data_IF_432211109541
#
_entry.id   IF_432211109541
#
_cell.length_a   1.000
_cell.length_b   1.000
_cell.length_c   1.000
_cell.angle_alpha   90.00
_cell.angle_beta   90.00
_cell.angle_gamma   90.00
#
_symmetry.space_group_name_H-M   'P 1'
#
loop_
_entity.id
_entity.type
_entity.pdbx_description
1 polymer ?
#
# COMPACT_ATOMS: atom_id res chain seq x y z
N UNK A 1 23.98 22.63 -41.61
CA UNK A 1 22.33 23.00 -40.45
C UNK A 1 21.77 22.11 -40.30
N UNK A 2 21.16 21.58 -39.56
CA UNK A 2 19.41 21.34 -39.45
C UNK A 2 19.86 20.28 -38.25
N UNK A 3 19.28 20.44 -37.20
CA UNK A 3 19.06 20.08 -36.15
C UNK A 3 17.36 19.32 -35.73
N UNK A 4 17.14 17.86 -35.40
CA UNK A 4 15.94 17.99 -35.38
C UNK A 4 15.29 18.47 -33.84
N UNK A 5 14.32 19.36 -33.78
CA UNK A 5 13.65 19.73 -32.63
C UNK A 5 13.23 19.03 -32.05
N UNK A 6 13.89 18.41 -30.48
CA UNK A 6 13.14 17.79 -29.75
C UNK A 6 11.76 18.50 -29.00
N UNK A 7 10.87 17.15 -29.03
CA UNK A 7 9.11 17.40 -29.13
C UNK A 7 8.93 17.99 -27.44
N UNK A 8 8.46 19.28 -27.06
CA UNK A 8 8.17 19.06 -25.62
C UNK A 8 7.23 19.19 -24.92
N UNK A 9 6.51 18.22 -25.24
CA UNK A 9 5.68 17.64 -24.53
C UNK A 9 5.58 16.20 -23.94
N UNK A 10 6.42 15.79 -23.38
CA UNK A 10 6.60 14.48 -22.59
C UNK A 10 6.22 14.92 -21.01
N UNK A 11 4.97 14.43 -21.03
CA UNK A 11 4.58 14.77 -19.41
C UNK A 11 6.10 13.93 -18.57
N UNK A 12 6.08 14.15 -17.51
CA UNK A 12 7.42 13.63 -16.57
C UNK A 12 6.05 12.23 -15.74
N UNK A 13 6.91 11.37 -16.16
CA UNK A 13 6.21 10.01 -15.65
C UNK A 13 5.88 10.05 -14.19
N UNK A 14 4.88 9.99 -13.90
CA UNK A 14 4.44 10.00 -12.60
C UNK A 14 4.31 8.79 -11.85
N UNK A 15 5.55 8.40 -11.23
CA UNK A 15 5.11 7.05 -10.06
C UNK A 15 4.09 6.75 -9.23
N UNK A 16 3.18 6.23 -9.12
CA UNK A 16 2.15 5.60 -8.20
C UNK A 16 3.03 5.08 -6.84
N UNK A 17 2.78 6.23 -5.80
CA UNK A 17 3.32 4.90 -4.42
C UNK A 17 2.18 4.15 -3.87
N UNK A 18 3.18 2.61 -3.72
CA UNK A 18 2.43 1.80 -2.31
C UNK A 18 1.47 2.64 -1.44
N UNK A 19 0.74 2.19 -1.18
CA UNK A 19 -0.07 2.23 0.04
C UNK A 19 0.43 2.83 1.72
N UNK A 20 1.72 1.70 1.78
CA UNK A 20 2.37 2.02 3.21
C UNK A 20 3.54 3.13 2.27
N UNK A 21 3.92 3.55 1.27
CA UNK A 21 4.67 4.67 0.92
C UNK A 21 4.00 5.65 1.62
N UNK A 22 3.11 5.74 0.64
CA UNK A 22 1.50 6.95 0.23
C UNK A 22 1.40 7.61 2.47
N UNK A 23 1.36 6.20 3.36
CA UNK A 23 0.81 6.46 4.30
C UNK A 23 2.30 7.98 4.82
N UNK A 24 3.91 6.51 4.82
CA UNK A 24 5.13 6.78 5.36
C UNK A 24 4.91 8.69 4.75
N UNK A 25 4.81 8.63 3.77
CA UNK A 25 4.72 10.41 3.12
C UNK A 25 4.14 10.80 4.09
N UNK A 26 2.98 10.89 4.15
CA UNK A 26 2.15 11.28 4.40
C UNK A 26 1.97 12.40 6.45
N UNK A 27 2.82 10.94 7.06
CA UNK A 27 2.58 11.15 8.26
C UNK A 27 4.00 12.70 9.09
N UNK A 28 4.61 12.66 8.36
CA UNK A 28 5.37 14.31 8.55
C UNK A 28 4.72 15.46 8.65
N UNK A 29 3.92 15.62 7.57
CA UNK A 29 2.34 16.11 7.61
C UNK A 29 1.13 16.62 8.03
N UNK A 30 1.67 15.79 9.61
CA UNK A 30 0.41 15.30 10.79
C UNK A 30 -0.63 14.94 9.98
N UNK A 31 -0.55 13.83 9.42
CA UNK A 31 -1.66 12.99 8.96
C UNK A 31 -1.70 11.57 9.81
N UNK A 32 -3.10 11.27 11.00
CA UNK A 32 -3.07 10.35 11.73
C UNK A 32 -3.21 8.77 10.77
N UNK A 33 -2.02 8.25 10.63
CA UNK A 33 -2.47 6.76 10.35
C UNK A 33 -2.56 5.77 11.47
N UNK A 34 -3.41 5.02 11.25
CA UNK A 34 -4.04 3.45 11.91
C UNK A 34 -2.66 2.47 11.93
N UNK A 35 -2.41 1.96 13.15
CA UNK A 35 -1.49 1.26 13.12
C UNK A 35 -1.44 0.31 11.89
N UNK A 36 -0.26 -0.40 11.06
CA UNK A 36 -0.12 -1.08 10.51
C UNK A 36 1.06 -2.08 9.82
N UNK A 37 1.13 -3.13 9.70
CA UNK A 37 2.35 -3.78 9.75
C UNK A 37 2.39 -4.17 8.00
N UNK A 38 3.59 -4.44 7.05
CA UNK A 38 3.59 -4.93 5.67
C UNK A 38 4.78 -6.07 6.28
N UNK A 39 4.18 -7.55 6.00
CA UNK A 39 4.64 -8.74 6.19
C UNK A 39 4.48 -9.31 4.55
N UNK A 40 5.42 -10.26 4.19
CA UNK A 40 5.34 -11.51 3.68
C UNK A 40 4.71 -12.13 3.40
N UNK A 41 4.83 -13.15 4.69
CA UNK A 41 4.48 -14.45 5.36
C UNK A 41 2.74 -14.24 6.26
N UNK A 42 2.26 -15.37 5.83
CA UNK A 42 0.79 -15.41 6.88
C UNK A 42 1.52 -15.25 8.21
N UNK A 43 2.76 -16.55 8.42
CA UNK A 43 3.18 -16.17 9.94
C UNK A 43 3.28 -14.49 10.35
N UNK A 44 4.01 -14.19 9.69
CA UNK A 44 3.89 -12.50 10.04
C UNK A 44 3.08 -11.81 9.95
N UNK A 45 2.15 -11.79 9.13
CA UNK A 45 0.94 -11.56 9.79
C UNK A 45 -0.26 -11.97 10.46
N UNK A 46 0.18 -13.23 11.18
CA UNK A 46 -0.85 -13.56 12.59
C UNK A 46 0.04 -12.97 13.82
N UNK A 47 1.41 -12.93 13.60
CA UNK A 47 2.22 -12.59 14.72
C UNK A 47 2.00 -10.65 14.51
N UNK A 48 1.96 -10.05 13.63
CA UNK A 48 1.66 -8.64 13.45
C UNK A 48 0.17 -7.93 14.17
N UNK A 49 -0.62 -9.06 13.69
CA UNK A 49 -2.31 -8.75 14.32
C UNK A 49 -2.32 -9.17 15.50
N UNK A 50 -1.64 -9.88 16.38
CA UNK A 50 -1.75 -10.54 17.70
C UNK A 50 -0.81 -8.87 18.31
N UNK A 51 0.32 -8.41 17.70
CA UNK A 51 0.64 -7.16 18.13
C UNK A 51 -0.16 -5.85 18.36
N UNK A 52 -0.91 -5.90 17.24
CA UNK A 52 -1.89 -4.68 16.58
C UNK A 52 -3.35 -4.98 17.73
N UNK A 53 -3.30 -6.13 18.15
CA UNK A 53 -4.83 -6.43 18.52
C UNK A 53 -5.65 -7.09 17.18
N UNK A 54 -6.84 -8.00 17.99
CA UNK A 54 -7.63 -7.93 16.72
C UNK A 54 -8.93 -7.04 17.56
N UNK A 55 -10.19 -6.79 16.67
CA UNK A 55 -9.72 -7.74 15.05
C UNK A 55 -9.20 -6.64 14.05
N UNK A 56 -8.61 -7.28 13.25
CA UNK A 56 -7.79 -6.60 11.85
C UNK A 56 -8.32 -6.86 10.56
N UNK A 57 -7.84 -6.14 9.76
CA UNK A 57 -8.31 -6.31 8.15
C UNK A 57 -7.00 -6.61 7.94
N UNK A 58 -6.62 -7.44 6.83
CA UNK A 58 -5.50 -7.84 6.08
C UNK A 58 -5.36 -7.39 4.42
N UNK A 59 -4.44 -6.71 3.63
CA UNK A 59 -4.83 -6.42 2.49
C UNK A 59 -3.58 -6.79 1.76
N UNK A 60 -3.80 -6.63 0.21
CA UNK A 60 -2.27 -6.83 -0.47
C UNK A 60 -1.80 -5.34 -0.86
N UNK A 61 -0.60 -5.26 -0.14
CA UNK A 61 0.19 -4.34 -0.27
C UNK A 61 1.33 -4.32 -1.79
N UNK A 62 0.76 -3.59 -2.41
CA UNK A 62 1.76 -3.02 -4.20
C UNK A 62 1.67 -1.97 -4.53
N UNK A 63 2.06 -1.28 -5.75
CA UNK A 63 2.26 -0.33 -6.42
C UNK A 63 1.60 -0.28 -7.27
N UNK A 64 1.70 -1.74 -8.44
CA UNK A 64 0.95 -2.23 -9.29
C UNK A 64 -0.89 -2.69 -8.83
N UNK A 65 -0.70 -2.68 -8.06
CA UNK A 65 -2.05 -3.04 -7.02
C UNK A 65 -3.30 -2.02 -6.64
N UNK A 66 -3.57 -1.41 -7.85
CA UNK A 66 -5.01 -1.01 -7.76
C UNK A 66 -6.20 -1.35 -7.72
N UNK A 67 -7.22 -0.85 -7.24
CA UNK A 67 -8.97 -1.70 -6.84
C UNK A 67 -8.28 -2.94 -6.59
N UNK A 68 -7.87 -3.14 -4.79
CA UNK A 68 -7.84 -4.01 -4.15
C UNK A 68 -9.27 -5.09 -3.73
N UNK A 69 -10.39 -3.96 -3.44
CA UNK A 69 -11.36 -4.68 -3.37
C UNK A 69 -12.11 -5.60 -4.44
N UNK A 70 -12.13 -4.73 -5.69
CA UNK A 70 -12.52 -5.77 -6.70
C UNK A 70 -11.95 -6.97 -6.97
N UNK A 71 -11.19 -7.43 -6.46
CA UNK A 71 -9.81 -8.22 -6.33
C UNK A 71 -10.14 -9.42 -5.64
N UNK A 72 -10.84 -9.02 -4.71
CA UNK A 72 -11.09 -9.58 -3.41
C UNK A 72 -9.74 -9.75 -2.42
N UNK A 73 -8.77 -8.92 -2.70
CA UNK A 73 -7.77 -8.70 -1.98
C UNK A 73 -7.80 -7.87 -0.77
N UNK A 74 -9.32 -7.94 0.05
CA UNK A 74 -8.73 -7.18 1.04
C UNK A 74 -9.62 -8.29 1.85
N UNK A 75 -9.49 -8.26 3.36
CA UNK A 75 -10.09 -9.12 4.06
C UNK A 75 -10.69 -8.22 5.41
N UNK A 76 -11.80 -8.31 5.51
CA UNK A 76 -12.06 -7.15 6.77
C UNK A 76 -12.74 -8.19 8.13
N UNK A 77 -12.57 -8.07 9.38
CA UNK A 77 -13.06 -8.55 10.44
C UNK A 77 -12.45 -9.80 10.68
N UNK A 78 -11.49 -9.97 10.56
CA UNK A 78 -9.76 -11.17 10.84
C UNK A 78 -10.09 -10.95 12.51
N UNK A 79 -10.76 -11.85 13.19
CA UNK A 79 -11.01 -11.67 14.22
C UNK A 79 -9.51 -13.19 15.11
N UNK A 80 -9.16 -13.33 14.73
CA UNK A 80 -8.16 -14.89 15.05
C UNK A 80 -7.34 -15.22 14.08
N UNK A 81 -6.09 -16.01 14.55
CA UNK A 81 -5.36 -16.62 13.43
C UNK A 81 -5.59 -17.45 12.16
N UNK A 82 -6.96 -18.35 12.56
CA UNK A 82 -7.53 -18.90 10.87
C UNK A 82 -8.42 -18.52 10.75
N UNK A 83 -8.71 -17.04 10.62
CA UNK A 83 -9.81 -16.47 9.77
C UNK A 83 -9.41 -15.75 8.48
#
# INVERSE_FOLDING_TARGET
>A
MSSPASSPLTRPATHTLSEAESKAFLEPFGVSIAPERVVATAEAAVAAAEEIGWPVVAKLCGDTIAHKTERGLVRLHLTGADA
#
